data_IF_379804466661
#
_entry.id   IF_379804466661
#
_cell.length_a   1.000
_cell.length_b   1.000
_cell.length_c   1.000
_cell.angle_alpha   90.00
_cell.angle_beta   90.00
_cell.angle_gamma   90.00
#
_symmetry.space_group_name_H-M   'P 1'
#
loop_
_entity.id
_entity.type
_entity.pdbx_description
1 polymer ?
#
# COMPACT_ATOMS: atom_id res chain seq x y z
N UNK A 1 -11.33 -6.08 11.23
CA UNK A 1 -10.93 -4.77 10.81
C UNK A 1 -9.19 -5.34 10.80
N UNK A 2 -8.67 -5.04 10.35
CA UNK A 2 -6.94 -6.01 10.67
C UNK A 2 -5.89 -4.59 11.41
N UNK A 3 -5.03 -5.67 12.22
CA UNK A 3 -4.29 -4.26 12.77
C UNK A 3 -3.49 -3.81 11.81
N UNK A 4 -3.13 -2.73 12.25
CA UNK A 4 -2.11 -1.77 11.57
C UNK A 4 -0.62 -2.58 10.90
N UNK A 5 -0.31 -3.24 11.84
CA UNK A 5 0.68 -4.51 11.66
C UNK A 5 -0.06 -4.99 10.29
N UNK A 6 -0.94 -5.90 10.52
CA UNK A 6 -1.01 -6.78 9.36
C UNK A 6 -1.14 -6.27 8.14
N UNK A 7 -2.23 -4.84 8.06
CA UNK A 7 -2.29 -4.03 7.18
C UNK A 7 -0.75 -3.45 6.38
N UNK A 8 0.05 -3.09 7.08
CA UNK A 8 1.69 -2.95 6.49
C UNK A 8 1.81 -4.15 6.26
N UNK A 9 1.90 -5.86 7.05
CA UNK A 9 2.43 -6.97 6.12
C UNK A 9 1.97 -7.26 5.07
N UNK A 10 0.59 -7.28 5.21
CA UNK A 10 0.04 -7.42 3.86
C UNK A 10 0.50 -6.67 2.34
N UNK A 11 0.46 -5.32 2.68
CA UNK A 11 0.79 -4.31 1.84
C UNK A 11 2.22 -5.13 1.09
N UNK A 12 3.40 -4.97 2.35
CA UNK A 12 4.48 -5.18 1.69
C UNK A 12 4.74 -6.68 0.93
N UNK A 13 3.49 -8.01 0.78
CA UNK A 13 3.82 -8.93 0.18
C UNK A 13 3.25 -8.65 -0.77
N UNK A 14 2.47 -7.64 -1.45
CA UNK A 14 1.99 -7.18 -2.49
C UNK A 14 3.63 -6.94 -3.40
N UNK A 15 3.54 -7.34 -4.63
CA UNK A 15 4.59 -7.05 -5.93
C UNK A 15 4.74 -5.28 -5.92
N UNK A 16 6.03 -4.66 -6.73
CA UNK A 16 5.88 -3.36 -6.61
C UNK A 16 4.73 -2.91 -7.41
N UNK A 17 4.61 -3.29 -8.60
CA UNK A 17 3.45 -2.86 -9.36
C UNK A 17 2.26 -2.55 -8.80
N UNK A 18 1.85 -3.64 -7.64
CA UNK A 18 0.36 -3.89 -7.10
C UNK A 18 0.43 -2.49 -5.96
N UNK A 19 1.58 -2.36 -5.41
CA UNK A 19 1.52 -1.83 -4.52
C UNK A 19 1.76 -0.26 -4.72
N UNK A 20 2.64 0.27 -6.03
CA UNK A 20 2.10 1.63 -6.84
C UNK A 20 0.80 1.90 -6.81
N UNK A 21 0.09 0.78 -7.75
CA UNK A 21 -0.96 0.91 -8.24
C UNK A 21 -2.26 1.31 -7.14
N UNK A 22 -1.64 0.97 -5.40
CA UNK A 22 -2.66 1.03 -4.27
C UNK A 22 -2.57 2.54 -3.91
N UNK A 23 -0.99 3.00 -4.13
CA UNK A 23 -0.35 4.16 -3.62
C UNK A 23 -0.92 5.07 -4.61
N UNK A 24 -1.55 5.00 -6.09
CA UNK A 24 -1.81 6.47 -6.71
C UNK A 24 -3.26 6.25 -6.51
N UNK A 25 -3.80 5.49 -6.14
CA UNK A 25 -5.41 4.97 -5.91
C UNK A 25 -5.88 5.94 -4.97
N UNK A 26 -5.37 5.85 -4.08
CA UNK A 26 -5.23 6.79 -2.88
C UNK A 26 -4.51 7.97 -2.30
N UNK A 27 -4.20 8.46 -3.95
CA UNK A 27 -3.18 9.69 -4.40
C UNK A 27 -2.41 9.84 -3.08
N UNK A 28 -1.58 9.05 -2.60
CA UNK A 28 -0.77 8.81 -1.36
C UNK A 28 0.90 8.78 -1.82
N UNK A 29 1.56 8.74 -3.05
CA UNK A 29 2.69 9.07 -3.70
C UNK A 29 2.46 10.15 -4.32
N UNK A 30 3.87 10.88 -3.60
CA UNK A 30 4.19 12.16 -3.78
C UNK A 30 5.50 12.08 -5.03
N UNK A 31 5.75 13.49 -5.41
CA UNK A 31 6.86 13.44 -6.57
C UNK A 31 7.69 13.59 -5.82
N UNK A 32 8.17 13.69 -4.61
CA UNK A 32 9.18 13.57 -3.55
C UNK A 32 9.47 12.53 -3.40
N UNK A 33 8.66 11.73 -3.23
CA UNK A 33 8.94 10.15 -2.81
C UNK A 33 9.82 9.23 -3.66
N UNK A 34 9.62 9.21 -5.29
CA UNK A 34 10.24 9.43 -6.46
C UNK A 34 11.69 8.65 -6.35
N UNK A 35 12.49 10.12 -5.69
CA UNK A 35 14.19 9.85 -5.14
C UNK A 35 14.02 8.57 -4.23
N UNK A 36 13.06 8.06 -3.60
CA UNK A 36 13.48 7.56 -2.26
C UNK A 36 13.85 6.41 -3.10
N UNK A 37 14.36 5.48 -2.18
CA UNK A 37 14.41 3.54 -2.03
C UNK A 37 13.18 3.66 -1.63
N UNK A 38 12.63 2.30 -2.49
CA UNK A 38 10.93 1.48 -2.41
C UNK A 38 10.71 1.17 -1.13
N UNK A 39 11.42 0.73 -0.09
CA UNK A 39 10.61 0.63 1.61
C UNK A 39 10.55 2.09 2.18
N UNK A 40 11.37 2.94 1.77
CA UNK A 40 11.26 4.41 2.45
C UNK A 40 9.82 4.96 1.75
N UNK A 41 9.88 4.83 0.39
CA UNK A 41 8.85 5.35 -0.50
C UNK A 41 7.63 4.73 0.15
N UNK A 42 7.29 3.89 0.21
CA UNK A 42 6.44 2.69 0.67
C UNK A 42 5.81 2.87 2.26
N UNK A 43 6.53 3.47 3.22
CA UNK A 43 6.30 3.50 4.30
C UNK A 43 6.00 5.01 4.28
N UNK A 44 6.21 6.13 3.61
CA UNK A 44 5.76 7.52 3.48
C UNK A 44 4.43 7.41 2.54
N UNK A 45 3.99 6.00 2.25
CA UNK A 45 2.81 6.02 1.59
C UNK A 45 1.68 5.37 2.54
N UNK A 46 2.17 4.92 3.50
CA UNK A 46 1.35 3.98 5.03
C UNK A 46 1.33 5.07 5.97
N UNK A 47 2.45 6.06 6.02
CA UNK A 47 2.62 6.96 6.94
C UNK A 47 1.45 8.17 6.32
N UNK A 48 1.18 8.79 5.59
CA UNK A 48 0.47 9.52 4.75
C UNK A 48 -1.06 9.05 4.83
N UNK A 49 -1.59 7.32 4.88
CA UNK A 49 -2.99 7.02 4.75
C UNK A 49 -3.14 6.92 6.23
N UNK A 50 -2.14 6.66 7.09
CA UNK A 50 -2.66 6.83 8.30
C UNK A 50 -3.38 8.45 8.96
N UNK A 51 -2.62 9.21 8.79
CA UNK A 51 -2.77 10.57 8.59
C UNK A 51 -3.77 10.68 8.21
N UNK A 52 -4.17 10.80 7.14
CA UNK A 52 -5.75 10.45 6.50
C UNK A 52 -6.79 9.91 7.20
N UNK A 53 -6.80 8.96 7.61
CA UNK A 53 -7.37 7.99 8.12
C UNK A 53 -8.07 6.78 7.16
N UNK A 54 -7.02 6.45 6.03
CA UNK A 54 -7.46 6.15 5.23
C UNK A 54 -7.00 4.03 4.63
N UNK A 55 -6.78 4.01 6.24
CA UNK A 55 -6.20 2.23 6.49
C UNK A 55 -7.24 1.48 5.96
N UNK A 56 -8.50 2.03 6.59
CA UNK A 56 -9.80 0.92 6.25
C UNK A 56 -9.94 0.56 4.70
N UNK A 57 -10.06 1.23 3.99
CA UNK A 57 -10.08 1.32 2.17
C UNK A 57 -8.69 1.13 2.15
N UNK A 58 -7.67 1.20 2.50
CA UNK A 58 -6.39 0.13 2.32
C UNK A 58 -6.38 -0.66 2.38
N UNK A 59 -7.05 -1.05 3.17
CA UNK A 59 -6.70 -2.58 3.76
C UNK A 59 -7.67 -3.50 2.88
N UNK A 60 -8.59 -3.07 2.69
CA UNK A 60 -9.84 -3.44 1.75
C UNK A 60 -8.91 -3.78 0.16
N UNK A 61 -8.50 -2.60 -0.48
CA UNK A 61 -7.66 -3.00 -1.61
C UNK A 61 -6.89 -3.41 -2.05
N UNK A 62 -5.69 -3.78 -0.54
CA UNK A 62 -4.88 -4.66 -0.28
C UNK A 62 -5.18 -6.13 -0.48
N UNK A 63 -6.36 -6.67 0.17
CA UNK A 63 -6.80 -8.12 0.29
C UNK A 63 -7.52 -8.08 -1.53
N UNK A 64 -7.69 -6.90 -2.10
CA UNK A 64 -8.31 -7.46 -2.99
C UNK A 64 -7.31 -8.07 -4.42
N UNK A 65 -5.79 -6.70 -4.27
CA UNK A 65 -5.08 -7.25 -5.07
C UNK A 65 -3.84 -8.34 -4.25
N UNK A 66 -3.78 -8.64 -3.22
CA UNK A 66 -3.67 -9.72 -3.04
C UNK A 66 -3.94 -11.34 -3.20
N UNK A 67 -5.13 -11.31 -3.25
CA UNK A 67 -6.23 -12.81 -4.22
C UNK A 67 -5.83 -12.38 -5.67
N UNK A 68 -6.32 -11.11 -6.15
CA UNK A 68 -5.89 -11.47 -7.87
C UNK A 68 -4.24 -12.10 -7.84
N UNK A 69 -3.06 -11.49 -6.72
CA UNK A 69 -1.80 -11.86 -7.26
C UNK A 69 -2.02 -13.15 -7.30
N UNK A 70 -2.83 -13.87 -6.06
CA UNK A 70 -2.38 -15.73 -6.36
C UNK A 70 -3.25 -16.66 -7.26
N UNK A 71 -4.28 -15.91 -7.91
CA UNK A 71 -4.78 -15.71 -9.25
C UNK A 71 -3.87 -16.58 -10.31
N UNK A 72 -3.07 -15.49 -10.24
CA UNK A 72 -1.94 -15.05 -11.20
C UNK A 72 -0.72 -15.91 -11.32
N UNK A 73 -0.71 -16.46 -10.30
CA UNK A 73 0.71 -17.68 -10.69
C UNK A 73 -0.15 -19.21 -10.20
#
# INVERSE_FOLDING_TARGET
>A
MNSVRDITLNYFKLTFSRRLAIAEKFNLLREEDIDQPDHERFRRVLLRAKERNLFGEMDSAITIELQQQVKTT
#
